data_IF_358442792742
#
_entry.id   IF_358442792742
#
_cell.length_a   1.000
_cell.length_b   1.000
_cell.length_c   1.000
_cell.angle_alpha   90.00
_cell.angle_beta   90.00
_cell.angle_gamma   90.00
#
_symmetry.space_group_name_H-M   'P 1'
#
loop_
_entity.id
_entity.type
_entity.pdbx_description
1 polymer ?
#
# COMPACT_ATOMS: atom_id res chain seq x y z
N UNK A 1 -25.09 -8.35 -6.32
CA UNK A 1 -23.43 -8.38 -5.44
C UNK A 1 -22.67 -9.21 -6.34
N UNK A 2 -21.51 -8.88 -6.21
CA UNK A 2 -21.02 -10.31 -7.06
C UNK A 2 -20.88 -11.50 -5.89
N UNK A 3 -21.15 -12.85 -6.65
CA UNK A 3 -20.73 -14.16 -5.88
C UNK A 3 -20.13 -14.37 -4.56
N UNK A 4 -18.94 -13.65 -4.65
CA UNK A 4 -17.73 -13.60 -3.64
C UNK A 4 -18.58 -12.91 -2.31
N UNK A 5 -19.13 -11.99 -3.14
CA UNK A 5 -19.20 -10.98 -1.65
C UNK A 5 -20.47 -11.91 -0.99
N UNK A 6 -21.62 -12.01 -1.26
CA UNK A 6 -22.57 -12.83 -1.21
C UNK A 6 -22.16 -14.08 -0.20
N UNK A 7 -21.26 -14.70 -0.51
CA UNK A 7 -20.80 -15.68 0.00
C UNK A 7 -20.19 -15.67 1.54
N UNK A 8 -19.09 -14.00 1.48
CA UNK A 8 -19.14 -13.51 2.80
C UNK A 8 -19.98 -13.15 3.31
N UNK A 9 -21.44 -12.69 2.70
CA UNK A 9 -21.99 -12.09 3.51
C UNK A 9 -22.90 -13.00 4.37
N UNK A 10 -23.14 -14.17 3.61
CA UNK A 10 -23.97 -15.58 4.96
C UNK A 10 -22.80 -16.02 5.34
N UNK A 11 -21.54 -15.90 5.54
CA UNK A 11 -21.11 -16.00 6.36
C UNK A 11 -20.81 -15.39 7.55
N UNK A 12 -20.73 -14.37 7.37
CA UNK A 12 -20.69 -13.02 8.41
C UNK A 12 -22.26 -12.99 9.38
N UNK A 13 -23.25 -13.48 8.72
CA UNK A 13 -24.32 -13.28 9.17
C UNK A 13 -24.67 -14.92 9.82
N UNK A 14 -24.03 -16.33 9.11
CA UNK A 14 -24.45 -16.81 10.24
C UNK A 14 -23.01 -17.22 11.68
N UNK A 15 -22.12 -16.16 11.75
CA UNK A 15 -21.64 -16.00 12.72
C UNK A 15 -21.93 -15.09 13.40
N UNK A 16 -22.55 -14.26 12.94
CA UNK A 16 -23.81 -12.95 14.14
C UNK A 16 -23.93 -13.88 14.58
N UNK A 17 -25.37 -14.48 14.29
CA UNK A 17 -26.27 -15.34 14.99
C UNK A 17 -26.24 -16.12 15.67
N UNK A 18 -24.66 -17.05 15.56
CA UNK A 18 -24.27 -17.92 16.05
C UNK A 18 -23.82 -17.36 17.72
N UNK A 19 -23.42 -16.12 17.64
CA UNK A 19 -22.61 -15.17 18.89
C UNK A 19 -23.69 -14.48 19.29
N UNK A 20 -24.79 -14.05 18.72
CA UNK A 20 -25.73 -13.35 19.38
C UNK A 20 -27.02 -14.17 20.20
N UNK A 21 -26.66 -15.68 19.60
CA UNK A 21 -27.90 -16.46 20.19
C UNK A 21 -26.65 -16.99 21.56
N UNK A 22 -25.92 -16.68 22.17
CA UNK A 22 -25.35 -16.77 23.24
C UNK A 22 -24.96 -15.80 24.26
N UNK A 23 -25.41 -14.75 24.05
CA UNK A 23 -26.00 -12.81 24.50
C UNK A 23 -24.25 -12.59 24.13
N UNK A 24 -23.32 -12.97 22.71
CA UNK A 24 -22.26 -12.13 22.61
C UNK A 24 -22.95 -10.65 21.62
N UNK A 25 -22.39 -9.82 22.12
CA UNK A 25 -22.07 -8.62 21.41
C UNK A 25 -21.66 -8.46 20.11
N UNK A 26 -21.59 -8.14 19.42
CA UNK A 26 -20.82 -8.32 17.90
C UNK A 26 -21.08 -6.97 17.57
N UNK A 27 -19.73 -6.63 17.35
CA UNK A 27 -19.50 -5.38 16.03
C UNK A 27 -18.44 -5.44 15.02
N UNK A 28 -19.09 -5.35 13.32
CA UNK A 28 -18.12 -5.12 12.55
C UNK A 28 -17.09 -3.96 12.23
N UNK A 29 -16.18 -3.97 11.92
CA UNK A 29 -15.03 -2.92 12.20
C UNK A 29 -14.52 -3.22 10.40
N UNK A 30 -14.16 -1.97 9.73
CA UNK A 30 -13.42 -2.19 8.76
C UNK A 30 -11.70 -0.80 9.28
N UNK A 31 -11.02 -1.52 8.93
CA UNK A 31 -9.69 -0.68 9.31
C UNK A 31 -9.78 0.43 8.54
N UNK A 32 -9.76 0.70 7.14
CA UNK A 32 -10.13 1.39 6.02
C UNK A 32 -11.16 1.33 4.97
N UNK A 33 -11.66 2.45 4.27
CA UNK A 33 -12.38 2.04 3.14
C UNK A 33 -11.65 1.97 1.85
N UNK A 34 -11.79 1.97 0.72
CA UNK A 34 -11.19 1.82 -0.78
C UNK A 34 -11.49 2.64 -1.55
N UNK A 35 -11.05 3.67 -2.06
CA UNK A 35 -11.01 4.34 -3.33
C UNK A 35 -11.07 3.68 -4.90
N UNK A 36 -11.72 4.28 -6.05
CA UNK A 36 -10.91 3.78 -6.94
C UNK A 36 -10.27 4.68 -7.30
N UNK A 37 -8.69 4.50 -7.99
CA UNK A 37 -7.80 4.38 -8.79
C UNK A 37 -7.55 4.25 -9.91
N UNK A 38 -6.77 4.67 -10.99
CA UNK A 38 -5.87 4.57 -12.13
C UNK A 38 -5.02 4.82 -12.17
N UNK A 39 -4.44 6.08 -11.39
CA UNK A 39 -2.84 7.01 -11.77
C UNK A 39 -2.18 6.74 -10.69
N UNK A 40 -1.19 5.59 -11.11
CA UNK A 40 0.10 5.46 -10.29
C UNK A 40 1.20 6.66 -10.53
N UNK A 41 1.74 7.39 -9.51
CA UNK A 41 2.77 7.96 -9.35
C UNK A 41 4.48 7.47 -8.54
N UNK A 42 5.26 7.77 -9.51
CA UNK A 42 6.56 7.12 -9.15
C UNK A 42 7.44 8.22 -8.45
N UNK A 43 7.09 8.13 -7.27
CA UNK A 43 7.67 9.29 -6.58
C UNK A 43 9.30 9.44 -6.41
N UNK A 44 9.73 8.63 -6.17
CA UNK A 44 11.32 7.88 -6.33
C UNK A 44 11.76 7.80 -7.32
N UNK A 45 11.11 7.55 -8.40
CA UNK A 45 11.97 8.43 -10.19
C UNK A 45 11.86 9.42 -10.20
N UNK A 46 10.62 10.30 -9.66
CA UNK A 46 10.84 11.87 -10.08
C UNK A 46 12.11 12.15 -8.90
N UNK A 47 12.49 11.79 -8.37
CA UNK A 47 13.46 12.31 -7.07
C UNK A 47 14.67 11.52 -8.42
N UNK A 48 14.98 10.93 -8.08
CA UNK A 48 15.94 10.08 -9.12
C UNK A 48 16.66 10.70 -10.19
N UNK A 49 15.25 11.59 -10.88
CA UNK A 49 15.72 12.47 -12.35
C UNK A 49 16.16 13.43 -11.41
N UNK A 50 15.70 13.92 -9.97
CA UNK A 50 16.48 15.17 -9.62
C UNK A 50 18.25 15.14 -9.37
N UNK A 51 18.64 13.57 -9.00
CA UNK A 51 19.81 13.16 -8.77
C UNK A 51 19.66 12.86 -7.16
N UNK A 52 18.60 13.06 -6.21
CA UNK A 52 18.03 12.68 -4.97
C UNK A 52 18.17 11.41 -4.73
N UNK A 53 18.09 10.55 -5.52
CA UNK A 53 18.31 9.10 -5.21
C UNK A 53 20.01 8.53 -5.38
N UNK A 54 20.28 7.26 -4.34
CA UNK A 54 21.12 6.97 -4.61
C UNK A 54 20.84 5.15 -4.86
N UNK A 55 21.37 4.63 -5.72
CA UNK A 55 20.89 2.89 -6.35
C UNK A 55 22.17 2.77 -6.31
N UNK A 56 22.51 1.62 -5.36
CA UNK A 56 23.51 0.38 -5.52
C UNK A 56 22.97 -0.32 -6.62
N UNK A 57 24.43 -0.94 -7.56
CA UNK A 57 24.15 -2.02 -8.04
C UNK A 57 24.55 -3.43 -7.73
N UNK A 58 23.16 -4.41 -7.60
CA UNK A 58 23.99 -5.63 -6.53
C UNK A 58 23.39 -7.22 -7.55
N UNK A 59 24.10 -7.00 -8.49
CA UNK A 59 24.51 -8.27 -9.09
C UNK A 59 23.98 -7.62 -10.68
N UNK A 60 23.81 -6.48 -11.12
CA UNK A 60 23.02 -5.90 -12.23
C UNK A 60 21.47 -5.69 -11.96
N UNK A 61 21.05 -5.75 -10.65
CA UNK A 61 19.83 -5.28 -10.26
C UNK A 61 19.93 -3.77 -9.48
N UNK A 62 18.83 -3.55 -9.13
CA UNK A 62 19.41 -1.98 -8.44
C UNK A 62 18.56 -1.85 -6.93
N UNK A 63 18.85 -1.45 -6.20
CA UNK A 63 18.82 -1.40 -4.87
C UNK A 63 18.46 0.14 -4.53
N UNK A 64 17.89 0.31 -3.87
CA UNK A 64 17.51 2.05 -3.26
C UNK A 64 18.41 1.96 -2.06
N UNK A 65 19.38 3.05 -1.75
CA UNK A 65 20.22 3.31 -0.49
C UNK A 65 19.14 4.43 -0.27
N UNK A 66 18.58 4.17 1.10
CA UNK A 66 18.03 5.32 1.59
C UNK A 66 18.46 6.10 2.39
N UNK A 67 19.66 5.86 2.88
CA UNK A 67 20.77 6.40 4.12
C UNK A 67 22.05 7.20 3.37
N UNK A 68 22.02 6.46 2.03
CA UNK A 68 22.94 7.40 1.54
C UNK A 68 21.93 8.60 0.57
N UNK A 69 20.61 8.20 0.21
CA UNK A 69 19.87 9.22 -0.87
C UNK A 69 19.99 10.54 0.16
N UNK A 70 19.43 11.52 -0.76
CA UNK A 70 19.37 12.80 0.12
C UNK A 70 18.10 13.05 0.21
N UNK A 71 16.48 12.36 -0.49
CA UNK A 71 15.74 12.28 -0.68
C UNK A 71 14.91 11.02 -1.32
N UNK A 72 13.95 10.80 -0.33
CA UNK A 72 13.61 9.40 -0.73
C UNK A 72 12.05 9.42 -0.24
N UNK A 73 11.04 8.57 -0.71
CA UNK A 73 9.78 7.94 -0.75
C UNK A 73 9.45 6.75 0.20
N UNK A 74 8.90 6.85 1.11
CA UNK A 74 7.89 5.43 1.46
C UNK A 74 6.82 5.64 1.37
N UNK A 75 6.09 4.96 0.35
CA UNK A 75 4.58 4.80 -0.41
C UNK A 75 3.87 4.18 -0.03
N UNK A 76 2.56 4.68 0.48
CA UNK A 76 1.89 3.61 1.02
C UNK A 76 0.55 3.55 0.40
N UNK A 77 0.27 3.63 -1.34
CA UNK A 77 -0.83 3.35 -0.66
C UNK A 77 -1.38 4.64 -1.86
N UNK A 78 -2.29 5.87 -1.04
CA UNK A 78 -2.65 7.46 -1.34
C UNK A 78 -1.33 8.17 -0.09
N UNK A 79 -0.83 7.37 0.48
CA UNK A 79 -0.15 8.16 0.85
C UNK A 79 1.37 8.27 1.15
N UNK A 80 2.33 8.92 1.22
CA UNK A 80 3.66 8.62 0.80
C UNK A 80 4.41 9.35 1.97
N UNK A 81 5.26 8.91 3.09
CA UNK A 81 6.05 9.30 3.77
C UNK A 81 7.50 9.69 2.93
N UNK A 82 8.05 11.30 2.81
CA UNK A 82 8.89 11.93 1.58
C UNK A 82 9.98 12.09 3.08
N UNK A 83 11.11 11.63 3.11
CA UNK A 83 12.80 11.99 3.91
C UNK A 83 13.63 13.09 3.11
N UNK A 84 13.70 13.77 3.64
CA UNK A 84 14.50 14.28 3.36
C UNK A 84 15.88 14.77 3.80
N UNK A 85 17.33 13.83 3.72
CA UNK A 85 18.39 13.73 3.98
C UNK A 85 19.37 15.06 4.41
N UNK A 86 19.05 16.04 3.13
CA UNK A 86 19.73 16.94 3.02
C UNK A 86 18.61 18.48 3.69
N UNK A 87 18.80 18.56 4.35
CA UNK A 87 17.54 19.92 4.78
C UNK A 87 17.42 20.94 3.85
N UNK A 88 18.53 20.93 3.28
CA UNK A 88 18.82 22.65 2.21
C UNK A 88 17.68 22.34 1.21
N UNK A 89 16.97 20.79 0.67
CA UNK A 89 16.44 20.86 -0.45
C UNK A 89 15.17 20.62 0.09
N UNK A 90 14.49 20.67 1.14
CA UNK A 90 13.17 20.79 1.58
C UNK A 90 12.35 21.55 1.06
N UNK A 91 12.85 22.85 0.94
CA UNK A 91 11.38 24.17 0.00
C UNK A 91 11.85 23.17 -1.76
N UNK A 92 12.58 22.67 -1.92
CA UNK A 92 12.48 22.57 -3.84
C UNK A 92 11.57 21.20 -3.90
N UNK A 93 12.15 20.14 -2.86
CA UNK A 93 11.22 18.84 -2.85
C UNK A 93 9.70 19.31 -2.19
N UNK A 94 9.53 19.87 -1.09
CA UNK A 94 7.93 20.90 -1.14
C UNK A 94 7.30 21.10 -2.39
N UNK A 95 8.38 22.02 -3.34
CA UNK A 95 7.80 23.01 -4.74
C UNK A 95 7.72 21.96 -5.61
N UNK A 96 8.25 20.77 -6.23
CA UNK A 96 8.17 19.56 -6.46
C UNK A 96 6.82 19.01 -6.25
N UNK A 97 6.81 18.43 -5.18
CA UNK A 97 5.89 17.49 -5.08
C UNK A 97 4.08 18.33 -5.35
N UNK A 98 4.40 20.02 -4.97
CA UNK A 98 2.92 20.66 -4.83
C UNK A 98 2.76 20.75 -6.28
N UNK A 99 3.97 20.75 -7.53
CA UNK A 99 3.62 21.05 -8.61
C UNK A 99 3.50 19.49 -9.40
N UNK A 100 3.75 18.50 -8.98
CA UNK A 100 3.46 16.99 -9.17
C UNK A 100 1.99 17.12 -9.65
N UNK A 101 1.98 16.47 -10.90
CA UNK A 101 0.60 16.41 -10.98
C UNK A 101 -0.50 14.67 -10.85
N UNK A 102 -1.41 14.84 -9.98
CA UNK A 102 -1.78 13.57 -8.97
C UNK A 102 -1.35 13.50 -7.77
N UNK A 103 -0.70 15.24 -7.21
CA UNK A 103 -0.44 15.21 -5.32
C UNK A 103 -1.61 16.24 -5.50
N UNK A 104 -2.26 15.82 -4.51
CA UNK A 104 -3.32 16.51 -3.71
C UNK A 104 -2.72 17.74 -2.48
N UNK A 105 -2.26 17.48 -1.59
CA UNK A 105 -1.89 17.98 -0.26
C UNK A 105 -0.08 17.26 -0.21
N UNK A 106 0.33 18.23 0.52
CA UNK A 106 1.80 17.89 0.93
C UNK A 106 1.83 18.88 2.38
N UNK A 107 1.43 18.12 3.69
CA UNK A 107 1.53 18.24 5.08
C UNK A 107 2.88 17.53 5.40
N UNK A 108 3.04 18.19 6.91
CA UNK A 108 4.35 18.09 7.60
C UNK A 108 3.64 17.87 9.05
N UNK A 109 4.52 16.65 9.71
CA UNK A 109 4.03 16.17 10.88
C UNK A 109 5.24 15.79 11.69
N UNK A 110 4.98 16.87 12.90
CA UNK A 110 5.48 16.74 14.38
C UNK A 110 5.81 15.41 14.68
N UNK A 111 6.03 14.15 14.43
CA UNK A 111 5.93 12.82 15.01
C UNK A 111 7.22 12.08 14.14
N UNK A 112 8.42 11.52 15.48
CA UNK A 112 9.32 10.78 15.19
C UNK A 112 9.58 9.92 14.07
N UNK A 113 8.41 9.10 13.75
CA UNK A 113 8.47 8.40 12.84
C UNK A 113 7.65 8.69 11.01
N UNK A 114 7.28 10.14 11.37
CA UNK A 114 7.06 10.75 10.14
C UNK A 114 8.16 10.84 9.19
N UNK A 115 7.53 11.15 7.72
CA UNK A 115 8.22 11.65 7.10
C UNK A 115 8.47 13.38 7.11
N UNK A 116 9.78 13.86 6.87
CA UNK A 116 9.51 15.72 6.96
C UNK A 116 8.69 16.18 5.82
N UNK A 117 8.27 15.31 4.97
CA UNK A 117 7.23 15.57 4.23
C UNK A 117 5.75 14.42 4.12
N UNK A 118 4.30 14.51 3.90
CA UNK A 118 3.57 13.71 3.78
C UNK A 118 3.00 14.16 2.38
N UNK A 119 2.96 13.22 1.37
CA UNK A 119 2.40 13.42 -0.13
C UNK A 119 0.84 12.84 0.09
N UNK A 120 -0.24 13.32 0.15
CA UNK A 120 -1.41 12.98 -0.17
C UNK A 120 -1.57 12.96 -1.97
N UNK A 121 -2.23 11.85 -2.50
CA UNK A 121 -2.30 11.46 -3.72
C UNK A 121 -3.98 12.44 -3.95
N UNK A 122 -4.23 12.54 -5.24
CA UNK A 122 -5.85 13.23 -5.73
C UNK A 122 -6.52 11.69 -5.58
N UNK A 123 -7.70 11.94 -5.69
CA UNK A 123 -8.77 10.92 -5.47
C UNK A 123 -8.60 9.42 -5.98
N UNK A 124 -8.25 9.66 -7.89
CA UNK A 124 -7.88 8.99 -8.66
C UNK A 124 -6.56 8.46 -9.22
N UNK A 125 -5.76 8.79 -8.01
CA UNK A 125 -4.24 8.56 -8.02
C UNK A 125 -3.98 7.91 -6.67
N UNK A 126 -2.70 6.88 -6.94
CA UNK A 126 -2.19 6.53 -6.10
C UNK A 126 -0.14 6.41 -6.48
N UNK A 127 0.31 5.93 -4.92
CA UNK A 127 1.49 6.11 -4.97
C UNK A 127 2.32 4.63 -5.28
N UNK A 128 3.36 4.45 -5.98
CA UNK A 128 3.92 3.24 -6.21
C UNK A 128 5.47 3.55 -5.17
N UNK A 129 5.98 2.30 -4.54
CA UNK A 129 7.50 2.45 -4.06
C UNK A 129 8.77 2.62 -5.30
N UNK A 130 8.58 2.27 -6.49
CA UNK A 130 9.35 2.37 -7.87
C UNK A 130 10.43 3.35 -7.70
N UNK A 131 11.51 3.11 -7.60
CA UNK A 131 12.71 3.56 -8.59
C UNK A 131 13.69 3.35 -9.17
N UNK A 132 13.40 2.24 -9.78
CA UNK A 132 14.33 1.73 -10.65
C UNK A 132 13.33 2.27 -12.71
N UNK A 133 13.70 2.75 -13.31
CA UNK A 133 13.46 2.74 -14.86
C UNK A 133 13.23 2.05 -15.90
N UNK A 134 14.41 0.68 -15.47
CA UNK A 134 14.16 -0.28 -16.28
C UNK A 134 13.67 -1.67 -15.65
N UNK A 135 12.41 -2.27 -15.84
CA UNK A 135 12.06 -3.48 -15.52
C UNK A 135 13.15 -5.13 -15.14
N UNK A 136 13.98 -4.93 -16.24
CA UNK A 136 15.10 -5.86 -16.25
C UNK A 136 16.07 -5.51 -15.50
N UNK A 137 16.14 -4.17 -14.51
CA UNK A 137 16.81 -3.67 -13.15
C UNK A 137 16.01 -3.61 -12.20
N UNK A 138 15.02 -4.37 -12.35
CA UNK A 138 13.70 -4.15 -10.87
C UNK A 138 14.90 -5.19 -9.85
N UNK A 139 14.76 -4.81 -8.33
CA UNK A 139 15.09 -5.45 -7.71
C UNK A 139 14.10 -6.93 -7.55
N UNK A 140 15.02 -7.79 -7.17
CA UNK A 140 14.56 -9.36 -7.08
C UNK A 140 13.29 -9.47 -6.37
N UNK A 141 12.99 -8.77 -5.39
CA UNK A 141 12.14 -8.92 -4.38
C UNK A 141 10.75 -8.13 -5.31
N UNK A 142 11.00 -7.47 -5.87
CA UNK A 142 9.55 -6.59 -7.00
C UNK A 142 8.64 -7.83 -7.11
N UNK A 143 9.02 -8.84 -7.76
CA UNK A 143 8.34 -9.68 -8.61
C UNK A 143 7.66 -10.85 -7.61
N UNK A 144 8.48 -10.75 -5.92
CA UNK A 144 7.87 -11.30 -5.24
C UNK A 144 6.95 -10.63 -4.19
N UNK A 145 6.42 -11.51 -3.64
CA UNK A 145 5.66 -11.14 -2.20
C UNK A 145 6.73 -11.00 -0.96
N UNK A 146 7.26 -10.50 -0.52
CA UNK A 146 9.01 -9.89 0.01
C UNK A 146 8.62 -8.56 0.77
N UNK A 147 7.35 -8.65 1.93
CA UNK A 147 6.75 -7.12 2.33
C UNK A 147 8.18 -7.23 3.36
N UNK A 148 9.23 -7.16 3.60
CA UNK A 148 9.91 -7.27 4.56
C UNK A 148 11.53 -6.49 3.90
N UNK A 149 11.39 -6.63 2.51
CA UNK A 149 12.46 -5.92 1.44
C UNK A 149 11.72 -4.85 0.97
N UNK A 150 11.00 -4.72 0.60
CA UNK A 150 9.85 -4.15 0.34
C UNK A 150 10.02 -2.08 1.09
N UNK A 151 10.51 -0.89 0.39
CA UNK A 151 10.49 0.22 0.89
C UNK A 151 8.79 0.61 0.83
N UNK A 152 7.72 -0.03 0.77
CA UNK A 152 6.79 0.20 0.84
C UNK A 152 5.65 -0.60 0.55
N UNK A 153 4.60 -0.75 0.68
CA UNK A 153 3.42 -1.86 -0.23
C UNK A 153 2.98 -1.74 -1.67
N UNK A 154 3.04 -3.14 -2.09
CA UNK A 154 2.73 -3.09 -3.91
C UNK A 154 1.83 -4.05 -3.99
N UNK A 155 0.31 -3.06 -4.15
CA UNK A 155 -0.90 -3.79 -4.37
C UNK A 155 -0.93 -4.74 -5.31
N UNK A 156 0.18 -4.50 -6.47
CA UNK A 156 0.22 -5.55 -7.62
C UNK A 156 0.42 -6.64 -6.77
N UNK A 157 1.37 -6.99 -5.84
CA UNK A 157 1.22 -8.38 -5.44
C UNK A 157 0.02 -9.56 -5.69
N UNK A 158 -1.42 -8.54 -5.17
CA UNK A 158 -2.29 -9.22 -5.74
C UNK A 158 -2.71 -9.80 -6.93
N UNK A 159 -2.01 -9.94 -7.76
CA UNK A 159 -1.90 -9.88 -9.09
C UNK A 159 -0.70 -10.77 -9.89
N UNK A 160 -1.01 -11.88 -10.55
CA UNK A 160 -0.20 -13.26 -11.26
C UNK A 160 0.05 -12.05 -12.05
N UNK A 161 1.34 -11.78 -12.91
CA UNK A 161 2.07 -11.31 -13.73
C UNK A 161 1.19 -11.88 -15.26
N UNK A 162 0.28 -11.00 -16.11
CA UNK A 162 -0.19 -11.58 -17.03
C UNK A 162 0.81 -11.33 -18.23
N UNK A 163 1.94 -11.33 -18.10
CA UNK A 163 2.66 -11.76 -19.27
C UNK A 163 3.60 -13.02 -19.24
N UNK A 164 2.96 -13.74 -17.55
CA UNK A 164 3.47 -15.27 -17.67
C UNK A 164 2.12 -15.99 -18.10
N UNK A 165 2.47 -17.09 -19.22
CA UNK A 165 1.52 -17.69 -19.92
C UNK A 165 0.41 -19.22 -19.37
N UNK A 166 1.29 -19.21 -18.33
CA UNK A 166 0.85 -20.38 -17.81
C UNK A 166 1.72 -20.17 -16.25
N UNK A 167 1.24 -19.16 -15.24
CA UNK A 167 1.47 -18.72 -14.20
C UNK A 167 0.92 -20.33 -13.32
N UNK A 168 0.37 -21.13 -13.13
CA UNK A 168 0.59 -22.19 -12.46
C UNK A 168 1.13 -23.12 -12.40
N UNK A 169 1.67 -23.34 -13.73
CA UNK A 169 2.57 -23.75 -14.46
C UNK A 169 4.23 -23.58 -13.47
N UNK A 170 4.67 -22.26 -13.44
CA UNK A 170 5.55 -21.86 -12.75
C UNK A 170 5.39 -21.91 -11.44
N UNK A 171 4.55 -21.98 -10.94
CA UNK A 171 4.59 -22.04 -9.42
C UNK A 171 4.90 -23.54 -9.18
N UNK A 172 3.50 -24.51 -9.82
CA UNK A 172 3.98 -25.87 -9.65
C UNK A 172 5.31 -26.30 -9.73
N UNK A 173 6.38 -25.87 -10.50
CA UNK A 173 7.74 -26.29 -10.94
C UNK A 173 8.46 -25.11 -9.76
N UNK A 174 8.15 -24.14 -9.28
CA UNK A 174 9.26 -23.62 -8.11
C UNK A 174 8.53 -24.45 -6.89
N UNK A 175 7.23 -25.13 -6.73
CA UNK A 175 7.07 -25.88 -5.20
C UNK A 175 7.73 -27.02 -5.30
N UNK A 176 8.30 -27.35 -7.00
CA UNK A 176 9.11 -28.65 -6.91
C UNK A 176 10.27 -28.83 -6.43
N UNK A 177 10.78 -27.71 -7.02
CA UNK A 177 12.03 -27.66 -7.03
C UNK A 177 12.79 -27.20 -5.61
N UNK A 178 11.66 -26.12 -4.69
CA UNK A 178 11.65 -26.28 -3.23
C UNK A 178 11.59 -27.57 -2.49
N UNK A 179 10.59 -28.41 -3.18
CA UNK A 179 10.28 -29.63 -1.99
C UNK A 179 12.02 -30.16 -2.39
N UNK A 180 12.71 -30.74 -3.37
CA UNK A 180 13.99 -30.89 -3.84
C UNK A 180 15.21 -30.30 -3.02
N UNK A 181 15.14 -29.53 -2.25
CA UNK A 181 15.98 -28.67 -1.45
C UNK A 181 16.54 -27.42 -2.47
N UNK A 182 16.23 -27.10 -3.61
CA UNK A 182 16.50 -25.94 -4.28
C UNK A 182 16.13 -24.53 -4.14
N UNK A 183 17.12 -23.58 -3.79
CA UNK A 183 16.91 -22.27 -3.46
C UNK A 183 16.50 -21.46 -4.63
N UNK A 184 15.54 -20.60 -4.78
CA UNK A 184 15.52 -19.70 -5.73
C UNK A 184 13.73 -19.13 -5.14
N UNK A 185 13.73 -17.99 -5.90
CA UNK A 185 12.84 -17.17 -6.17
C UNK A 185 11.23 -17.49 -6.88
N UNK A 186 9.90 -17.23 -6.32
CA UNK A 186 8.53 -17.31 -6.95
C UNK A 186 8.31 -16.07 -7.73
N UNK A 187 9.12 -15.54 -8.97
CA UNK A 187 8.81 -14.54 -9.39
C UNK A 187 7.55 -14.04 -10.54
N UNK A 188 6.83 -14.18 -9.60
CA UNK A 188 5.26 -14.54 -10.52
C UNK A 188 4.50 -12.98 -10.20
N UNK A 189 5.17 -11.77 -9.64
CA UNK A 189 4.12 -10.90 -9.08
C UNK A 189 4.29 -9.73 -10.49
N UNK A 190 3.91 -9.13 -11.29
CA UNK A 190 3.74 -8.26 -12.00
C UNK A 190 4.49 -6.55 -11.85
N UNK A 191 4.73 -6.18 -12.91
CA UNK A 191 5.54 -4.72 -12.18
C UNK A 191 4.76 -3.53 -13.16
N UNK A 192 3.60 -3.90 -13.52
CA UNK A 192 2.72 -3.13 -14.00
C UNK A 192 1.69 -2.25 -12.94
N UNK A 193 1.89 -1.15 -12.06
CA UNK A 193 1.37 -0.46 -11.32
C UNK A 193 -0.58 -0.07 -11.99
N UNK A 194 -0.65 -0.30 -13.33
CA UNK A 194 -2.04 -0.34 -13.87
C UNK A 194 -3.09 -0.60 -13.53
N UNK A 195 -2.69 -2.11 -13.32
CA UNK A 195 -3.31 -3.30 -12.99
C UNK A 195 -4.22 -2.96 -11.73
N UNK A 196 -3.73 -2.04 -10.72
CA UNK A 196 -4.66 -1.63 -9.63
C UNK A 196 -5.47 -0.64 -9.84
N UNK A 197 -6.82 -0.82 -9.33
CA UNK A 197 -8.25 -0.10 -9.63
C UNK A 197 -8.39 0.22 -8.24
N UNK A 198 -8.15 0.12 -6.93
CA UNK A 198 -8.50 0.17 -5.55
C UNK A 198 -7.21 0.79 -4.96
N UNK A 199 -7.42 1.62 -4.24
CA UNK A 199 -6.24 2.35 -3.14
C UNK A 199 -7.11 2.83 -2.03
N UNK A 200 -6.14 3.36 -1.00
CA UNK A 200 -6.52 3.75 0.78
C UNK A 200 -5.20 4.53 0.98
N UNK A 201 -5.78 5.37 2.07
CA UNK A 201 -5.18 6.25 2.94
C UNK A 201 -5.48 7.61 3.15
N UNK A 202 -6.14 8.51 1.35
CA UNK A 202 -6.83 9.54 2.09
C UNK A 202 -7.83 9.51 3.26
N UNK A 203 -7.56 10.53 4.06
CA UNK A 203 -8.49 10.91 5.10
C UNK A 203 -9.87 11.57 5.04
N UNK A 204 -10.03 12.15 3.73
CA UNK A 204 -11.27 13.05 3.43
C UNK A 204 -11.39 12.30 2.43
N UNK A 205 -12.54 11.29 2.32
CA UNK A 205 -13.22 10.57 0.55
C UNK A 205 -14.13 10.36 1.09
N UNK A 206 -14.67 10.04 0.12
CA UNK A 206 -16.63 9.93 0.07
C UNK A 206 -17.45 9.32 1.34
N UNK A 207 -18.48 9.28 1.64
CA UNK A 207 -19.04 8.80 2.74
C UNK A 207 -19.28 7.06 2.40
N UNK A 208 -18.82 6.59 1.43
CA UNK A 208 -18.90 5.10 0.91
C UNK A 208 -17.80 4.66 0.98
N UNK A 209 -16.62 5.74 0.67
CA UNK A 209 -15.42 5.18 0.61
C UNK A 209 -15.17 5.02 2.61
N UNK A 210 -15.41 5.64 3.01
CA UNK A 210 -14.84 6.04 4.42
C UNK A 210 -14.95 4.61 5.02
N UNK A 211 -14.14 4.44 6.42
CA UNK A 211 -14.42 2.98 6.84
C UNK A 211 -15.73 2.74 7.62
N UNK A 212 -16.33 1.37 8.05
CA UNK A 212 -17.34 1.41 8.33
C UNK A 212 -17.53 0.56 9.63
N UNK A 213 -18.38 1.10 10.74
CA UNK A 213 -18.46 0.41 11.69
C UNK A 213 -19.92 0.23 11.78
N UNK A 214 -20.16 -1.56 12.10
CA UNK A 214 -21.92 -2.25 12.48
C UNK A 214 -22.11 -2.42 13.78
N UNK A 215 -22.96 -2.02 14.37
CA UNK A 215 -23.02 -2.00 15.76
C UNK A 215 -22.67 -1.43 16.89
N UNK A 216 -21.71 0.00 16.19
CA UNK A 216 -21.55 0.89 16.92
C UNK A 216 -22.56 1.73 17.48
N UNK A 217 -22.31 2.46 18.97
CA UNK A 217 -23.46 3.09 19.69
C UNK A 217 -23.46 4.35 18.77
N UNK A 218 -22.18 4.84 18.31
CA UNK A 218 -22.60 6.38 17.74
C UNK A 218 -21.37 5.73 15.93
N UNK A 219 -21.57 7.16 15.20
CA UNK A 219 -20.81 7.29 14.06
C UNK A 219 -19.21 6.80 14.23
N UNK A 220 -18.70 7.14 12.92
CA UNK A 220 -17.11 6.33 12.90
C UNK A 220 -16.50 6.94 11.84
N UNK A 221 -15.86 8.16 12.11
CA UNK A 221 -15.25 8.89 10.87
C UNK A 221 -13.56 8.19 10.80
N UNK A 222 -13.14 8.28 11.89
CA UNK A 222 -11.74 7.73 11.67
C UNK A 222 -11.06 6.82 12.59
N UNK A 223 -9.69 6.20 12.32
CA UNK A 223 -9.52 4.90 13.01
C UNK A 223 -9.84 5.17 15.03
N UNK A 224 -9.74 6.40 14.97
CA UNK A 224 -9.75 6.66 16.79
C UNK A 224 -11.08 6.47 17.41
N UNK A 225 -11.92 6.94 16.36
CA UNK A 225 -13.33 6.68 16.59
C UNK A 225 -13.97 5.37 16.47
N UNK A 226 -13.02 4.34 16.08
CA UNK A 226 -13.59 3.11 16.43
C UNK A 226 -13.02 2.67 17.73
N UNK A 227 -11.68 3.11 18.28
CA UNK A 227 -11.59 2.83 19.45
C UNK A 227 -12.34 3.18 20.94
N UNK A 228 -12.93 4.12 20.92
CA UNK A 228 -13.83 4.84 21.58
C UNK A 228 -15.54 3.90 21.54
N UNK A 229 -15.47 3.61 20.00
CA UNK A 229 -16.76 2.80 19.72
C UNK A 229 -16.71 1.36 20.75
N UNK A 230 -15.82 0.66 20.27
CA UNK A 230 -15.19 -0.71 20.61
C UNK A 230 -15.27 -0.24 22.41
N UNK A 231 -14.60 0.78 23.07
CA UNK A 231 -14.70 0.55 24.63
C UNK A 231 -15.99 1.34 25.17
N UNK A 232 -16.72 1.80 24.32
CA UNK A 232 -18.33 2.16 25.05
C UNK A 232 -18.86 1.13 24.66
N UNK A 233 -18.93 -0.15 23.62
CA UNK A 233 -19.63 -1.29 23.78
C UNK A 233 -19.23 -2.16 24.68
N UNK A 234 -18.27 -1.99 25.28
CA UNK A 234 -17.49 -3.27 25.45
C UNK A 234 -16.95 -3.39 26.96
N UNK A 235 -16.55 -1.52 27.40
CA UNK A 235 -15.73 -1.49 28.57
C UNK A 235 -16.70 -0.99 29.97
N UNK A 236 -17.76 -0.91 29.43
CA UNK A 236 -18.89 -0.16 30.92
C UNK A 236 -19.41 -1.47 32.05
#
# INVERSE_FOLDING_TARGET
MPSEVAAIDAVVADLVGYYESRSVKVMIVSEYGISAVSKPIHLNRLFREKGWITIKDELGLETLDCGASKVFAVADHQVAHVYVNDPDLLGEVRSLLERTDGIDEVRTMSHERAGDLIAISKQDAWFTYYFWYDDAKAPDYARCVDIHRKPGYDPVELFLDPAIPFPKLKIAKFLLKKRLGFRGLMDVIPLDASLVKGSHGRDNVAEDEQPLVIGAPIPVQTAEDIAMAIRKVFVS
#
